data_IF_439181035264
#
_entry.id   IF_439181035264
#
_cell.length_a   1.000
_cell.length_b   1.000
_cell.length_c   1.000
_cell.angle_alpha   90.00
_cell.angle_beta   90.00
_cell.angle_gamma   90.00
#
_symmetry.space_group_name_H-M   'P 1'
#
loop_
_entity.id
_entity.type
_entity.pdbx_description
1 polymer ?
#
# COMPACT_ATOMS: atom_id res chain seq x y z
N UNK A 1 -9.88 -21.47 -23.96
CA UNK A 1 -9.06 -19.97 -24.38
C UNK A 1 -9.55 -19.10 -23.03
N UNK A 2 -8.45 -19.48 -22.03
CA UNK A 2 -8.75 -19.13 -20.04
C UNK A 2 -9.33 -17.73 -19.88
N UNK A 3 -10.41 -17.25 -18.98
CA UNK A 3 -10.80 -16.29 -18.98
C UNK A 3 -9.69 -15.54 -18.55
N UNK A 4 -8.48 -14.02 -18.64
CA UNK A 4 -8.20 -13.47 -18.80
C UNK A 4 -7.62 -12.88 -17.25
N UNK A 5 -9.28 -12.82 -16.49
CA UNK A 5 -9.58 -12.18 -15.14
C UNK A 5 -9.16 -13.37 -14.26
N UNK A 6 -9.26 -14.77 -14.37
CA UNK A 6 -9.31 -15.69 -13.21
C UNK A 6 -7.65 -15.36 -13.36
N UNK A 7 -6.87 -15.37 -14.82
CA UNK A 7 -5.32 -14.97 -14.30
C UNK A 7 -4.92 -14.26 -13.23
N UNK A 8 -5.55 -12.99 -13.46
CA UNK A 8 -5.63 -12.50 -12.89
C UNK A 8 -5.79 -11.99 -11.33
N UNK A 9 -6.74 -12.61 -11.06
CA UNK A 9 -7.24 -13.01 -10.25
C UNK A 9 -6.76 -14.00 -8.94
N UNK A 10 -6.23 -15.40 -9.72
CA UNK A 10 -4.91 -16.14 -8.97
C UNK A 10 -3.48 -15.60 -8.62
N UNK A 11 -2.91 -14.36 -9.52
CA UNK A 11 -1.55 -13.68 -9.37
C UNK A 11 -1.94 -12.76 -8.16
N UNK A 12 -3.31 -12.07 -7.92
CA UNK A 12 -3.47 -11.12 -6.95
C UNK A 12 -3.46 -11.92 -5.49
N UNK A 13 -3.82 -13.18 -5.69
CA UNK A 13 -3.67 -14.20 -4.32
C UNK A 13 -2.50 -14.26 -3.96
N UNK A 14 -1.66 -14.78 -5.03
CA UNK A 14 -0.10 -14.92 -4.53
C UNK A 14 0.16 -14.18 -4.10
N UNK A 15 0.01 -13.03 -4.65
CA UNK A 15 1.07 -11.33 -4.62
C UNK A 15 0.84 -10.92 -3.16
N UNK A 16 -0.49 -11.36 -2.70
CA UNK A 16 -1.57 -10.93 -1.20
C UNK A 16 -0.18 -11.68 -0.19
N UNK A 17 -0.32 -12.97 -0.79
CA UNK A 17 0.04 -14.30 0.41
C UNK A 17 1.66 -14.04 0.55
N UNK A 18 2.56 -13.76 -0.56
CA UNK A 18 3.69 -13.35 -0.45
C UNK A 18 4.02 -11.78 0.23
N UNK A 19 3.00 -11.17 0.53
CA UNK A 19 3.22 -10.02 1.25
C UNK A 19 2.92 -9.86 2.36
N UNK A 20 1.63 -10.53 2.62
CA UNK A 20 1.05 -10.87 4.14
C UNK A 20 2.98 -11.96 4.77
N UNK A 21 3.59 -12.49 4.50
CA UNK A 21 4.37 -13.54 4.95
C UNK A 21 5.53 -12.49 4.89
N UNK A 22 5.46 -11.59 4.23
CA UNK A 22 7.00 -10.36 4.05
C UNK A 22 6.60 -9.43 5.34
N UNK A 23 5.14 -9.02 5.26
CA UNK A 23 4.53 -8.15 6.27
C UNK A 23 4.80 -8.55 8.10
N UNK A 24 4.93 -10.23 7.92
CA UNK A 24 4.77 -10.71 9.60
C UNK A 24 5.92 -11.12 10.05
N UNK A 25 6.95 -10.72 8.71
CA UNK A 25 8.72 -10.95 9.52
C UNK A 25 8.92 -9.50 10.26
N UNK A 26 8.11 -8.72 10.23
CA UNK A 26 8.45 -7.31 10.63
C UNK A 26 8.22 -7.22 11.92
N UNK A 27 9.17 -6.93 13.06
CA UNK A 27 9.38 -6.49 14.73
C UNK A 27 8.40 -6.10 14.88
N UNK A 28 7.87 -6.04 16.15
CA UNK A 28 6.93 -5.15 16.55
C UNK A 28 7.98 -3.50 16.51
N UNK A 29 9.00 -3.71 16.97
CA UNK A 29 9.81 -2.27 17.29
C UNK A 29 10.11 -1.68 16.15
N UNK A 30 10.05 -2.76 14.86
CA UNK A 30 10.83 -2.24 13.78
C UNK A 30 9.69 -1.05 12.25
N UNK A 31 8.11 -1.41 12.96
CA UNK A 31 6.98 -0.56 12.48
C UNK A 31 7.38 0.81 11.76
N UNK A 32 7.67 1.40 13.09
CA UNK A 32 8.17 2.89 12.76
C UNK A 32 9.82 3.03 12.28
N UNK A 33 10.18 2.43 11.71
CA UNK A 33 11.68 2.19 10.50
C UNK A 33 11.40 2.63 9.40
N UNK A 34 11.91 3.39 9.14
CA UNK A 34 11.96 3.71 7.86
C UNK A 34 11.98 2.74 6.46
N UNK A 35 11.05 3.01 5.28
CA UNK A 35 11.05 2.40 4.32
C UNK A 35 11.91 2.52 3.44
N UNK A 36 11.77 1.97 1.94
CA UNK A 36 12.75 3.04 0.67
C UNK A 36 11.88 3.31 -0.03
N UNK A 37 10.76 4.23 0.29
CA UNK A 37 9.95 4.86 0.12
C UNK A 37 10.45 6.58 0.65
N UNK A 38 10.39 7.85 -0.08
CA UNK A 38 10.79 8.96 1.24
C UNK A 38 10.22 9.32 1.82
N UNK A 39 10.07 9.42 3.34
CA UNK A 39 9.34 9.97 4.39
C UNK A 39 8.20 9.13 4.59
N UNK A 40 9.15 7.97 4.38
CA UNK A 40 7.54 6.60 4.60
C UNK A 40 7.98 5.66 5.84
N UNK A 41 7.41 5.24 6.91
CA UNK A 41 7.36 4.27 7.74
C UNK A 41 7.02 3.01 6.47
N UNK A 42 8.23 1.83 7.56
CA UNK A 42 7.19 0.70 7.11
C UNK A 42 5.71 0.44 7.56
N UNK A 43 5.07 1.06 8.08
CA UNK A 43 3.87 1.53 8.50
C UNK A 43 2.90 1.74 7.57
N UNK A 44 3.46 3.20 7.27
CA UNK A 44 2.89 3.93 5.97
C UNK A 44 2.76 2.63 4.76
N UNK A 45 3.40 2.14 4.47
CA UNK A 45 4.45 1.27 3.20
C UNK A 45 3.57 0.26 3.43
N UNK A 46 2.91 -0.62 4.58
CA UNK A 46 2.12 -1.63 4.16
C UNK A 46 0.64 -0.70 4.67
N UNK A 47 0.35 -0.11 4.95
CA UNK A 47 -0.72 0.64 4.73
C UNK A 47 -1.46 0.71 4.01
N UNK A 48 -0.12 1.62 2.91
CA UNK A 48 -0.61 1.80 2.03
C UNK A 48 -1.30 0.72 0.57
N UNK A 49 -0.42 -0.28 0.79
CA UNK A 49 -0.47 -1.32 0.06
C UNK A 49 -1.47 -2.00 0.10
N UNK A 50 -2.30 -1.88 1.55
CA UNK A 50 -3.48 -2.89 1.66
C UNK A 50 -4.65 -1.96 1.74
N UNK A 51 -4.30 -0.60 1.61
CA UNK A 51 -5.73 -0.18 1.45
C UNK A 51 -6.27 0.77 2.41
N UNK A 52 -5.50 0.51 3.67
CA UNK A 52 -5.77 0.86 5.44
C UNK A 52 -5.44 2.14 5.56
N UNK A 53 -4.48 2.60 4.72
CA UNK A 53 -3.76 3.89 5.09
C UNK A 53 -4.61 4.91 4.63
N UNK A 54 -4.69 6.21 4.84
CA UNK A 54 -5.24 7.38 3.95
C UNK A 54 -4.13 7.40 3.45
N UNK A 55 -5.06 8.63 2.77
CA UNK A 55 -4.00 9.28 0.94
C UNK A 55 -2.70 9.37 1.61
N UNK A 56 -1.60 9.41 1.51
CA UNK A 56 -0.70 10.47 2.18
C UNK A 56 -0.37 11.69 2.40
N UNK A 57 0.15 12.58 2.96
CA UNK A 57 -0.29 13.71 3.04
C UNK A 57 0.45 14.03 1.83
N UNK A 58 -0.18 15.32 0.63
CA UNK A 58 0.18 15.45 0.09
C UNK A 58 1.56 15.97 -0.52
N UNK A 59 2.07 15.37 -0.98
CA UNK A 59 3.54 15.99 -1.67
C UNK A 59 3.86 16.85 -2.29
N UNK A 60 4.25 18.52 -2.05
CA UNK A 60 4.25 19.18 -2.93
C UNK A 60 5.15 19.70 -3.80
N UNK A 61 5.93 17.97 -4.35
CA UNK A 61 6.38 18.26 -5.55
C UNK A 61 6.38 17.36 -6.75
N UNK A 62 4.65 16.89 -6.39
CA UNK A 62 4.02 15.99 -6.80
C UNK A 62 2.67 16.60 -7.56
N UNK A 63 2.54 18.00 -8.33
CA UNK A 63 1.21 18.50 -8.66
C UNK A 63 0.25 17.63 -9.40
N UNK A 64 0.15 16.20 -9.78
CA UNK A 64 -0.47 15.60 -10.03
C UNK A 64 -1.38 14.70 -8.99
N UNK A 65 -1.09 14.69 -8.50
CA UNK A 65 -1.65 14.22 -6.80
C UNK A 65 -2.94 14.86 -6.36
N UNK A 66 -4.09 14.15 -6.60
CA UNK A 66 -5.50 15.31 -6.40
C UNK A 66 -5.76 15.09 -5.02
N UNK A 67 -6.04 15.64 -3.97
CA UNK A 67 -6.58 15.49 -2.65
C UNK A 67 -7.75 14.95 -3.18
N UNK A 68 -8.39 14.16 -2.30
CA UNK A 68 -9.72 13.53 -2.03
C UNK A 68 -10.47 14.47 -1.96
N UNK A 69 -11.75 15.34 -2.53
CA UNK A 69 -12.82 15.95 -2.08
C UNK A 69 -13.36 15.74 -0.94
N UNK A 70 -13.68 16.18 0.31
CA UNK A 70 -14.55 16.02 0.82
C UNK A 70 -15.98 15.96 0.31
N UNK A 71 -16.75 15.02 1.02
CA UNK A 71 -18.28 15.05 0.61
C UNK A 71 -18.82 16.27 0.60
N UNK A 72 -19.87 16.81 -0.07
CA UNK A 72 -20.34 17.87 -0.05
C UNK A 72 -21.48 17.35 1.40
N UNK A 73 -21.58 18.89 2.20
CA UNK A 73 -22.10 18.62 3.52
C UNK A 73 -24.18 18.28 3.04
#
# INVERSE_FOLDING_TARGET
>A
MGNPDHSIGDLAVVTLDMFIDAAATIGLQDWDKPSNLDGWTLRDLVGHATGCAAPAPSDPSNPHRRTPHPPPR
#
